data_IF_673076290132
#
_entry.id   IF_673076290132
#
_cell.length_a   1.000
_cell.length_b   1.000
_cell.length_c   1.000
_cell.angle_alpha   90.00
_cell.angle_beta   90.00
_cell.angle_gamma   90.00
#
_symmetry.space_group_name_H-M   'P 1'
#
loop_
_entity.id
_entity.type
_entity.pdbx_description
1 polymer ?
#
# COMPACT_ATOMS: atom_id res chain seq x y z
N UNK A 1 -0.30 42.79 -12.33
CA UNK A 1 0.03 42.46 -11.10
C UNK A 1 -1.14 40.68 -10.97
N UNK A 2 -0.53 40.10 -10.57
CA UNK A 2 -1.39 39.20 -10.01
C UNK A 2 -1.23 39.33 -8.05
N UNK A 3 -2.67 39.96 -7.50
CA UNK A 3 -2.94 40.42 -5.95
C UNK A 3 -2.55 38.90 -5.45
N UNK A 4 -1.53 38.35 -4.91
CA UNK A 4 -1.68 37.12 -4.24
C UNK A 4 -2.84 37.34 -2.97
N UNK A 5 -3.60 36.75 -2.56
CA UNK A 5 -5.28 36.95 -1.84
C UNK A 5 -4.43 36.78 -0.82
N UNK A 6 -4.58 37.87 0.18
CA UNK A 6 -4.93 37.50 1.96
C UNK A 6 -5.27 36.09 2.26
N UNK A 7 -4.46 35.68 2.87
CA UNK A 7 -5.09 34.49 3.48
C UNK A 7 -6.36 34.74 4.17
N UNK A 8 -7.32 34.46 3.23
CA UNK A 8 -8.68 34.20 3.63
C UNK A 8 -9.23 33.31 4.83
N UNK A 9 -9.37 33.50 5.79
CA UNK A 9 -10.04 32.23 6.78
C UNK A 9 -9.53 30.57 6.59
N UNK A 10 -8.61 29.85 6.41
CA UNK A 10 -8.44 28.94 5.74
C UNK A 10 -9.76 27.77 5.77
N UNK A 11 -9.86 27.32 4.72
CA UNK A 11 -11.25 26.61 4.30
C UNK A 11 -11.65 25.57 5.30
N UNK A 12 -12.79 25.39 6.09
CA UNK A 12 -12.97 24.80 6.72
C UNK A 12 -13.40 23.52 5.92
N UNK A 13 -12.50 22.39 6.52
CA UNK A 13 -13.40 21.41 6.32
C UNK A 13 -13.90 20.23 6.92
N UNK A 14 -15.15 19.76 5.92
CA UNK A 14 -15.70 18.74 6.88
C UNK A 14 -15.55 17.26 6.31
N UNK A 15 -15.36 16.33 7.09
CA UNK A 15 -14.78 15.09 6.45
C UNK A 15 -15.96 13.89 7.17
N UNK A 16 -16.66 13.60 6.48
CA UNK A 16 -17.78 12.47 6.45
C UNK A 16 -17.16 11.30 5.90
N UNK A 17 -16.79 10.53 7.10
CA UNK A 17 -16.12 9.06 6.84
C UNK A 17 -17.36 7.81 6.28
N UNK A 18 -17.05 7.29 5.59
CA UNK A 18 -18.18 6.02 4.71
C UNK A 18 -17.41 5.21 4.89
N UNK A 19 -17.67 3.71 5.44
CA UNK A 19 -17.08 2.58 5.92
C UNK A 19 -17.11 2.04 4.54
N UNK A 20 -15.88 1.74 4.40
CA UNK A 20 -15.65 0.79 3.01
C UNK A 20 -14.64 -0.19 3.34
N UNK A 21 -15.74 -1.56 2.90
CA UNK A 21 -15.32 -3.13 2.68
C UNK A 21 -13.57 -2.90 2.18
N UNK A 22 -12.43 -3.45 2.83
CA UNK A 22 -11.02 -3.57 2.28
C UNK A 22 -10.79 -4.39 1.11
N UNK A 23 -11.84 -5.79 1.18
CA UNK A 23 -12.04 -6.53 -0.34
C UNK A 23 -12.36 -5.36 -1.35
N UNK A 24 -13.17 -4.59 -1.43
CA UNK A 24 -13.74 -3.83 -2.36
C UNK A 24 -12.77 -2.91 -3.04
N UNK A 25 -12.05 -2.80 -2.27
CA UNK A 25 -10.74 -1.65 -2.54
C UNK A 25 -9.91 -2.29 -4.16
N UNK A 26 -9.47 -1.67 -4.90
CA UNK A 26 -8.55 -1.75 -6.65
C UNK A 26 -7.22 -1.66 -5.35
N UNK A 27 -6.33 -2.45 -6.20
CA UNK A 27 -4.82 -2.82 -5.79
C UNK A 27 -4.14 -1.46 -5.42
N UNK A 28 -4.61 -0.45 -5.87
CA UNK A 28 -4.11 0.69 -5.86
C UNK A 28 -4.52 1.48 -4.21
N UNK A 29 -5.74 1.56 -4.47
CA UNK A 29 -6.07 2.30 -3.36
C UNK A 29 -6.23 1.37 -2.16
N UNK A 30 -5.77 -0.19 -1.89
CA UNK A 30 -5.37 -1.38 -0.96
C UNK A 30 -3.87 -0.78 -0.56
N UNK A 31 -2.77 -0.59 -1.56
CA UNK A 31 -1.76 -0.47 -1.56
C UNK A 31 -1.83 1.27 -0.85
N UNK A 32 -2.12 1.60 -0.89
CA UNK A 32 -2.46 3.71 -0.37
C UNK A 32 -2.45 3.29 1.21
N UNK A 33 -4.36 2.56 1.57
CA UNK A 33 -4.52 2.00 2.56
C UNK A 33 -3.84 1.57 3.56
N UNK A 34 -3.06 -0.09 2.95
CA UNK A 34 -1.48 -0.59 3.47
C UNK A 34 -0.69 0.54 4.24
N UNK A 35 -0.15 1.73 3.20
CA UNK A 35 0.86 2.31 3.72
C UNK A 35 0.17 3.37 4.92
N UNK A 36 -0.81 4.03 5.21
CA UNK A 36 -1.18 4.61 5.77
C UNK A 36 -1.62 4.06 7.49
N UNK A 37 -2.49 2.59 7.48
CA UNK A 37 -2.16 2.06 8.86
C UNK A 37 -1.45 1.69 9.22
N UNK A 38 0.05 1.47 8.15
CA UNK A 38 1.41 0.93 8.43
C UNK A 38 1.98 2.03 9.15
N UNK A 39 2.15 3.38 8.50
CA UNK A 39 2.33 4.49 9.29
C UNK A 39 2.54 5.07 10.09
N UNK A 40 1.21 4.03 10.85
CA UNK A 40 1.24 4.28 12.43
C UNK A 40 2.25 3.62 13.50
N UNK A 41 3.26 2.67 12.69
CA UNK A 41 4.24 2.29 13.57
C UNK A 41 5.41 1.83 12.17
N UNK A 42 5.81 3.29 11.84
CA UNK A 42 6.77 3.31 10.81
C UNK A 42 7.48 2.14 10.01
N UNK A 43 7.06 1.90 8.99
CA UNK A 43 6.91 0.58 8.18
C UNK A 43 7.42 1.29 6.91
N UNK A 44 8.50 0.20 6.32
CA UNK A 44 9.71 0.44 4.79
C UNK A 44 8.63 1.11 3.57
N UNK A 45 8.35 1.91 3.89
CA UNK A 45 7.41 2.65 2.61
C UNK A 45 7.34 1.67 1.04
N UNK A 46 8.75 1.45 1.26
CA UNK A 46 9.30 0.72 -0.30
C UNK A 46 8.50 -0.48 -0.68
N UNK A 47 8.68 -1.36 1.12
CA UNK A 47 7.76 -2.59 0.83
C UNK A 47 6.56 -2.84 0.80
N UNK A 48 5.56 -2.04 1.01
CA UNK A 48 4.64 -1.33 0.72
C UNK A 48 4.08 -1.13 -0.86
N UNK A 49 4.79 0.02 -1.25
CA UNK A 49 4.91 0.10 -2.79
C UNK A 49 5.01 -1.08 -3.49
N UNK A 50 6.42 -1.77 -3.47
CA UNK A 50 6.13 -3.29 -3.95
C UNK A 50 5.52 -4.27 -4.28
N UNK A 51 4.75 -4.45 -2.82
CA UNK A 51 3.86 -5.46 -2.60
C UNK A 51 2.46 -5.04 -3.80
N UNK A 52 2.21 -3.72 -3.52
CA UNK A 52 1.19 -3.35 -4.74
C UNK A 52 1.38 -3.36 -6.11
N UNK A 53 3.04 -3.38 -6.60
CA UNK A 53 3.40 -3.54 -7.59
C UNK A 53 3.17 -5.07 -7.94
N UNK A 54 3.64 -6.00 -7.11
CA UNK A 54 3.88 -7.40 -7.14
C UNK A 54 2.16 -8.14 -7.44
N UNK A 55 1.03 -7.29 -6.45
CA UNK A 55 0.02 -7.71 -6.33
C UNK A 55 -0.69 -7.43 -7.92
N UNK A 56 -0.42 -6.56 -8.49
CA UNK A 56 -0.73 -6.26 -9.94
C UNK A 56 -0.64 -7.21 -10.82
N UNK A 57 0.82 -7.62 -11.10
CA UNK A 57 1.29 -8.94 -11.59
C UNK A 57 1.04 -10.00 -11.38
N UNK A 58 0.81 -9.96 -10.05
CA UNK A 58 -0.23 -11.56 -9.96
C UNK A 58 -1.51 -11.49 -10.48
N UNK A 59 -2.08 -10.89 -10.13
CA UNK A 59 -3.55 -10.45 -10.59
C UNK A 59 -3.85 -11.26 -12.02
N UNK A 60 -2.37 -10.24 -12.91
CA UNK A 60 -2.82 -10.54 -14.49
C UNK A 60 -2.78 -12.15 -14.51
N UNK A 61 -1.92 -13.00 -14.01
CA UNK A 61 -1.03 -14.30 -13.58
C UNK A 61 -2.14 -14.96 -12.89
N UNK A 62 -3.39 -14.38 -12.38
CA UNK A 62 -4.52 -15.51 -11.59
C UNK A 62 -3.76 -16.61 -10.35
N UNK A 63 -3.11 -15.13 -9.60
CA UNK A 63 -2.45 -15.51 -8.43
C UNK A 63 -3.00 -14.05 -7.49
N UNK A 64 -3.11 -14.19 -6.11
CA UNK A 64 -3.37 -12.98 -5.15
C UNK A 64 -2.30 -13.03 -3.84
N UNK A 65 -1.88 -13.54 -3.61
CA UNK A 65 -0.96 -13.41 -2.23
C UNK A 65 -0.22 -12.43 -1.72
N UNK A 66 -0.39 -11.09 -2.41
CA UNK A 66 0.53 -10.04 -2.16
C UNK A 66 -0.63 -9.26 -2.05
N UNK A 67 -1.91 -9.45 -3.08
CA UNK A 67 -3.51 -8.62 -2.52
C UNK A 67 -3.91 -9.16 -1.02
N UNK A 68 -4.00 -10.31 -0.95
CA UNK A 68 -4.25 -10.61 0.48
C UNK A 68 -3.84 -9.82 1.56
N UNK A 69 -2.12 -10.57 1.62
CA UNK A 69 -1.36 -9.36 2.83
C UNK A 69 -1.75 -7.95 3.02
N UNK A 70 -1.89 -7.35 2.03
CA UNK A 70 -2.02 -6.03 1.79
C UNK A 70 -3.59 -5.74 2.34
N UNK A 71 -4.84 -6.80 2.23
CA UNK A 71 -5.89 -6.20 3.14
C UNK A 71 -5.83 -6.97 4.26
N UNK A 72 -4.60 -7.87 4.89
CA UNK A 72 -4.95 -8.49 6.29
C UNK A 72 -4.05 -7.20 6.77
N UNK A 73 -3.19 -6.84 6.42
CA UNK A 73 -2.46 -4.84 7.00
C UNK A 73 -3.80 -4.16 7.19
N UNK A 74 -4.05 -3.85 6.36
CA UNK A 74 -5.50 -2.92 5.94
C UNK A 74 -6.58 -2.86 7.67
N UNK A 75 -6.86 -4.43 7.35
CA UNK A 75 -7.74 -5.16 8.38
C UNK A 75 -7.53 -4.58 9.62
N UNK A 76 -6.48 -4.71 10.29
CA UNK A 76 -5.30 -4.52 10.77
C UNK A 76 -5.63 -5.40 12.77
N UNK A 77 -6.49 -6.61 12.22
CA UNK A 77 -6.77 -7.83 13.43
C UNK A 77 -5.32 -8.10 13.97
N UNK A 78 -4.13 -8.18 12.60
CA UNK A 78 -2.95 -8.98 13.08
C UNK A 78 -2.25 -7.89 12.19
N UNK A 79 -1.80 -6.59 11.80
CA UNK A 79 -1.33 -5.69 10.83
C UNK A 79 0.45 -5.90 11.29
N UNK A 80 0.46 -6.14 12.11
CA UNK A 80 2.17 -6.18 11.91
C UNK A 80 3.10 -7.76 12.02
N UNK A 81 1.94 -9.12 12.43
CA UNK A 81 2.10 -10.02 11.64
C UNK A 81 2.29 -10.27 10.04
N UNK A 82 1.18 -9.59 9.88
CA UNK A 82 0.93 -9.72 7.91
C UNK A 82 1.85 -8.38 7.22
N UNK A 83 2.47 -7.45 7.97
CA UNK A 83 3.38 -6.87 7.26
C UNK A 83 4.59 -7.56 7.10
N UNK A 84 5.00 -8.08 8.61
CA UNK A 84 6.17 -9.44 9.13
C UNK A 84 6.27 -10.21 7.55
N UNK A 85 5.03 -10.40 6.90
CA UNK A 85 4.86 -11.60 6.34
C UNK A 85 5.20 -11.24 4.51
N UNK A 86 4.55 -9.79 4.34
CA UNK A 86 4.44 -9.21 2.85
C UNK A 86 6.12 -8.75 3.10
N UNK A 87 6.82 -8.34 3.79
CA UNK A 87 7.94 -7.66 3.58
C UNK A 87 9.02 -8.88 3.45
N UNK A 88 8.90 -9.99 4.30
CA UNK A 88 9.49 -11.32 4.24
C UNK A 88 9.04 -11.54 2.31
N UNK A 89 7.79 -11.69 2.04
CA UNK A 89 7.55 -11.83 0.63
C UNK A 89 7.88 -10.98 -0.67
N UNK A 90 8.10 -10.00 -0.22
CA UNK A 90 8.64 -8.86 -0.91
C UNK A 90 10.74 -8.88 -1.16
N UNK A 91 11.00 -9.15 -0.17
CA UNK A 91 12.68 -9.72 -0.44
C UNK A 91 12.74 -10.54 -0.90
N UNK A 92 12.14 -12.04 -0.32
CA UNK A 92 12.40 -12.88 -1.64
C UNK A 92 12.09 -12.37 -3.21
N UNK A 93 11.28 -11.87 -3.56
CA UNK A 93 10.61 -11.24 -4.58
C UNK A 93 11.51 -10.51 -5.92
N UNK A 94 12.41 -9.37 -4.83
CA UNK A 94 13.63 -8.50 -4.84
C UNK A 94 15.04 -9.07 -5.91
N UNK A 95 14.83 -10.19 -4.73
CA UNK A 95 16.11 -11.17 -4.46
C UNK A 95 16.09 -11.55 -6.09
N UNK A 96 14.68 -12.62 -6.43
CA UNK A 96 14.69 -13.50 -8.04
C UNK A 96 14.82 -12.03 -8.93
N UNK A 97 14.31 -10.87 -8.95
CA UNK A 97 14.32 -9.88 -9.90
C UNK A 97 16.15 -9.78 -10.16
N UNK A 98 16.40 -9.34 -9.40
CA UNK A 98 18.01 -8.97 -9.38
C UNK A 98 18.77 -10.11 -9.96
N UNK A 99 19.08 -11.45 -9.57
CA UNK A 99 19.42 -12.41 -10.18
C UNK A 99 19.23 -12.99 -11.45
N UNK A 100 17.52 -12.75 -11.94
CA UNK A 100 17.33 -12.49 -13.71
C UNK A 100 18.11 -11.46 -14.20
N UNK A 101 18.27 -9.90 -13.69
CA UNK A 101 19.19 -9.22 -13.91
C UNK A 101 20.95 -9.24 -14.12
N UNK A 102 21.11 -10.17 -13.27
CA UNK A 102 22.59 -10.96 -13.05
C UNK A 102 23.08 -11.85 -14.38
N UNK A 103 21.87 -12.55 -14.73
CA UNK A 103 21.95 -13.57 -16.00
C UNK A 103 22.17 -13.93 -17.29
N UNK A 104 22.15 -11.75 -17.89
CA UNK A 104 22.09 -11.80 -19.03
C UNK A 104 22.72 -10.38 -18.99
#
# INVERSE_FOLDING_TARGET
ALTDPDPVDPPRLAVTATPVDPESLSLDALGRAARAVAAAGDPDESVVADAARYARAEAAAGRGRFATLLTDVVVGREAGLAYGRLRSLVERRRARERDVDGLF
#
